data_IF_240021124568
#
_entry.id   IF_240021124568
#
_cell.length_a   1.000
_cell.length_b   1.000
_cell.length_c   1.000
_cell.angle_alpha   90.00
_cell.angle_beta   90.00
_cell.angle_gamma   90.00
#
_symmetry.space_group_name_H-M   'P 1'
#
loop_
_entity.id
_entity.type
_entity.pdbx_description
1 polymer ?
#
# COMPACT_ATOMS: atom_id res chain seq x y z
N UNK A 1 -3.51 2.70 23.91
CA UNK A 1 -3.54 1.21 22.75
C UNK A 1 -2.31 1.27 22.42
N UNK A 2 -1.85 0.06 22.60
CA UNK A 2 0.00 -0.33 22.99
C UNK A 2 0.59 -0.68 21.94
N UNK A 3 -0.33 -1.47 21.05
CA UNK A 3 0.08 -2.17 19.45
C UNK A 3 -0.80 -1.83 18.72
N UNK A 4 -0.38 -1.79 17.14
CA UNK A 4 -0.96 -1.90 16.14
C UNK A 4 -0.57 -3.22 15.04
N UNK A 5 -1.53 -3.87 14.04
CA UNK A 5 -0.89 -4.30 13.24
C UNK A 5 -0.26 -3.50 12.10
N UNK A 6 0.53 -4.41 11.05
CA UNK A 6 1.01 -4.06 9.77
C UNK A 6 0.61 -5.48 8.74
N UNK A 7 0.39 -4.51 7.48
CA UNK A 7 -0.05 -5.11 6.39
C UNK A 7 0.93 -5.09 4.81
N UNK A 8 2.07 -5.86 4.71
CA UNK A 8 2.83 -5.87 3.79
C UNK A 8 2.56 -7.05 2.69
N UNK A 9 2.21 -6.85 1.72
CA UNK A 9 2.12 -7.72 0.42
C UNK A 9 3.19 -7.42 -0.34
N UNK A 10 4.04 -8.92 -0.74
CA UNK A 10 5.15 -8.94 -1.20
C UNK A 10 5.31 -9.70 -2.05
N UNK A 11 5.70 -9.21 -3.51
CA UNK A 11 6.17 -10.66 -4.39
C UNK A 11 7.64 -10.36 -4.56
N UNK A 12 8.16 -11.33 -5.23
CA UNK A 12 9.79 -11.32 -4.94
C UNK A 12 10.10 -11.76 -6.44
N UNK A 13 8.94 -12.51 -7.31
CA UNK A 13 9.02 -12.61 -8.97
C UNK A 13 8.74 -11.85 -9.80
N UNK A 14 9.64 -11.23 -11.17
CA UNK A 14 9.08 -10.23 -12.01
C UNK A 14 10.05 -8.98 -11.93
N UNK A 15 10.00 -8.67 -12.75
CA UNK A 15 10.87 -7.78 -12.95
C UNK A 15 10.90 -6.23 -12.32
N UNK A 16 9.98 -6.04 -11.71
CA UNK A 16 9.45 -5.18 -11.06
C UNK A 16 9.71 -4.98 -9.24
N UNK A 17 9.89 -6.49 -9.03
CA UNK A 17 9.81 -7.00 -7.83
C UNK A 17 11.00 -8.04 -7.25
N UNK A 18 11.94 -8.02 -8.33
CA UNK A 18 13.48 -8.59 -7.84
C UNK A 18 13.86 -8.26 -6.87
N UNK A 19 13.56 -6.21 -6.64
CA UNK A 19 14.27 -6.05 -5.60
C UNK A 19 13.50 -6.35 -4.06
N UNK A 20 12.27 -6.66 -4.76
CA UNK A 20 11.75 -6.78 -3.18
C UNK A 20 12.31 -6.95 -2.00
N UNK A 21 12.96 -8.22 -1.99
CA UNK A 21 13.35 -8.72 -0.64
C UNK A 21 14.61 -7.52 0.05
N UNK A 22 15.33 -7.07 -0.81
CA UNK A 22 16.27 -6.09 -0.42
C UNK A 22 15.68 -4.68 0.07
N UNK A 23 14.32 -4.18 -0.48
CA UNK A 23 13.75 -2.72 -0.27
C UNK A 23 13.27 -3.37 1.43
N UNK A 24 12.33 -4.67 1.26
CA UNK A 24 12.31 -4.85 2.82
C UNK A 24 13.39 -5.27 3.61
N UNK A 25 14.38 -5.46 3.36
CA UNK A 25 15.80 -5.34 4.32
C UNK A 25 16.07 -3.52 4.79
N UNK A 26 15.71 -2.60 3.59
CA UNK A 26 15.71 -1.43 4.33
C UNK A 26 14.44 -0.73 5.18
N UNK A 27 13.16 -1.13 5.09
CA UNK A 27 12.06 -1.24 5.79
C UNK A 27 12.63 -1.48 7.14
N UNK A 28 12.77 -2.52 7.35
CA UNK A 28 12.76 -3.64 8.48
C UNK A 28 14.03 -3.23 9.16
N UNK A 29 15.15 -2.50 8.33
CA UNK A 29 16.71 -2.13 9.14
C UNK A 29 16.25 -0.58 9.42
N UNK A 30 15.43 0.28 8.63
CA UNK A 30 14.97 1.56 9.15
C UNK A 30 13.93 1.45 10.63
N UNK A 31 12.96 0.26 10.19
CA UNK A 31 11.77 -0.11 11.34
C UNK A 31 12.48 -0.20 13.08
N UNK A 32 13.68 -0.87 12.73
CA UNK A 32 14.73 -1.11 14.16
C UNK A 32 15.40 -0.23 14.34
N UNK A 33 15.62 1.06 13.47
CA UNK A 33 16.45 2.12 14.21
C UNK A 33 15.01 3.02 14.97
N UNK A 34 14.09 2.99 14.53
CA UNK A 34 13.21 4.32 14.19
C UNK A 34 11.54 3.59 15.56
N UNK A 35 11.66 2.66 15.52
CA UNK A 35 10.75 2.01 16.50
C UNK A 35 11.03 0.99 17.41
N UNK A 36 10.36 0.22 18.15
CA UNK A 36 10.81 -1.53 18.86
C UNK A 36 9.79 -2.69 18.66
N UNK A 37 9.80 -3.75 18.39
CA UNK A 37 9.58 -4.79 17.90
C UNK A 37 7.58 -4.38 18.69
N UNK A 38 7.74 -4.32 19.96
CA UNK A 38 6.72 -4.02 20.90
C UNK A 38 5.73 -3.26 20.11
N UNK A 39 5.77 -2.18 19.41
CA UNK A 39 4.77 -1.33 18.43
C UNK A 39 3.85 -1.83 17.97
N UNK A 40 4.54 -2.93 17.23
CA UNK A 40 3.34 -4.11 16.32
C UNK A 40 3.17 -5.48 17.03
N UNK A 41 1.58 -5.51 17.16
CA UNK A 41 1.22 -6.98 17.63
C UNK A 41 1.45 -7.67 16.66
N UNK A 42 1.78 -7.67 15.32
CA UNK A 42 1.65 -8.37 14.10
C UNK A 42 1.99 -7.63 13.28
N UNK A 43 3.11 -7.81 12.07
CA UNK A 43 3.51 -7.41 10.56
C UNK A 43 3.25 -8.64 9.88
N UNK A 44 2.27 -8.78 9.07
CA UNK A 44 1.42 -9.92 8.05
C UNK A 44 1.86 -9.73 6.84
N UNK A 45 3.01 -10.94 6.55
CA UNK A 45 3.53 -10.60 5.48
C UNK A 45 2.58 -11.46 4.08
N UNK A 46 1.47 -10.53 2.93
CA UNK A 46 0.79 -11.10 2.08
C UNK A 46 1.44 -12.11 1.56
N UNK A 47 1.22 -12.92 0.36
CA UNK A 47 2.90 -13.52 -0.30
C UNK A 47 2.30 -14.46 -1.54
N UNK A 48 2.27 -14.45 -2.97
CA UNK A 48 1.88 -15.53 -3.95
C UNK A 48 2.26 -16.67 -3.11
N UNK A 49 1.29 -18.03 -3.47
CA UNK A 49 1.43 -19.40 -3.22
C UNK A 49 3.15 -19.80 -3.09
N UNK A 50 3.77 -19.28 -4.58
CA UNK A 50 4.36 -20.27 -5.30
C UNK A 50 6.29 -19.61 -4.86
N UNK A 51 5.52 -18.44 -4.05
CA UNK A 51 6.79 -17.71 -3.01
C UNK A 51 6.77 -18.12 -1.60
N UNK A 52 6.13 -18.57 -1.27
CA UNK A 52 5.83 -18.46 0.82
C UNK A 52 6.41 -18.89 1.02
N UNK A 53 7.59 -20.38 0.63
CA UNK A 53 8.74 -20.70 1.64
C UNK A 53 9.81 -20.46 1.24
N UNK A 54 10.21 -19.33 0.03
CA UNK A 54 11.10 -18.24 -0.15
C UNK A 54 10.92 -17.30 0.57
N UNK A 55 10.02 -16.60 0.86
CA UNK A 55 9.67 -15.48 1.51
C UNK A 55 9.93 -15.79 3.24
N UNK A 56 9.52 -16.75 3.71
CA UNK A 56 9.47 -17.40 4.87
C UNK A 56 11.50 -17.76 5.50
N UNK A 57 11.81 -18.08 4.16
CA UNK A 57 13.07 -18.10 4.56
C UNK A 57 13.84 -16.54 4.90
N UNK A 58 13.41 -15.61 3.88
CA UNK A 58 13.92 -14.26 3.91
C UNK A 58 12.90 -13.87 5.71
N UNK A 59 12.28 -13.90 5.69
CA UNK A 59 11.71 -12.96 6.95
C UNK A 59 12.65 -13.74 8.51
N UNK A 60 13.47 -14.70 8.48
CA UNK A 60 13.96 -15.15 9.52
C UNK A 60 15.04 -14.29 9.86
N UNK A 61 15.20 -13.33 9.00
CA UNK A 61 16.37 -11.86 9.08
C UNK A 61 15.46 -11.02 9.80
N UNK A 62 14.04 -11.03 9.53
CA UNK A 62 13.11 -9.54 10.16
C UNK A 62 12.49 -10.14 11.64
N UNK A 63 13.15 -11.55 12.07
CA UNK A 63 12.42 -12.19 13.15
C UNK A 63 12.30 -12.04 14.93
N UNK A 64 12.99 -10.52 14.92
CA UNK A 64 13.21 -9.87 16.10
C UNK A 64 11.36 -9.06 16.19
N UNK A 65 10.94 -8.62 15.04
CA UNK A 65 9.52 -8.43 14.51
C UNK A 65 8.44 -9.73 14.82
N UNK A 66 7.51 -9.23 15.64
CA UNK A 66 6.36 -10.44 14.78
C UNK A 66 5.84 -10.80 13.73
N UNK A 67 6.24 -11.23 12.62
CA UNK A 67 6.08 -11.29 11.12
C UNK A 67 5.19 -12.59 11.27
N UNK A 68 3.95 -12.97 11.04
CA UNK A 68 3.36 -13.79 10.00
C UNK A 68 3.60 -13.82 8.56
N UNK A 69 3.63 -15.05 7.78
CA UNK A 69 3.65 -14.96 6.68
C UNK A 69 2.55 -15.69 6.46
N UNK A 70 1.29 -14.81 5.03
CA UNK A 70 0.07 -15.56 4.62
C UNK A 70 0.60 -15.78 3.34
N UNK A 71 0.14 -16.80 2.70
CA UNK A 71 -0.37 -17.65 1.57
C UNK A 71 -1.88 -16.81 1.32
N UNK A 72 -1.33 -15.82 0.43
CA UNK A 72 -2.43 -15.55 -0.32
C UNK A 72 -3.67 -16.45 -0.80
N UNK A 73 -3.38 -17.36 -1.88
CA UNK A 73 -4.18 -17.95 -1.98
C UNK A 73 -4.76 -18.73 -1.07
N UNK A 74 -4.25 -19.40 0.08
CA UNK A 74 -5.55 -19.81 1.37
C UNK A 74 -6.75 -19.12 1.40
N UNK A 75 -6.40 -17.42 1.46
CA UNK A 75 -7.54 -16.59 2.32
C UNK A 75 -8.22 -16.12 1.02
N UNK A 76 -7.92 -15.89 -0.57
CA UNK A 76 -8.20 -15.18 -1.91
C UNK A 76 -8.06 -16.16 -2.92
N UNK A 77 -8.97 -17.60 -2.53
CA UNK A 77 -9.24 -18.20 -3.23
C UNK A 77 -9.84 -17.56 -4.79
N UNK A 78 -10.39 -16.77 -4.88
CA UNK A 78 -11.10 -16.26 -5.78
C UNK A 78 -10.22 -15.45 -6.99
N UNK A 79 -9.03 -15.18 -6.51
CA UNK A 79 -8.13 -14.38 -7.15
C UNK A 79 -7.56 -15.95 -8.37
N UNK A 80 -7.78 -17.06 -7.95
CA UNK A 80 -7.68 -18.26 -8.99
C UNK A 80 -8.58 -18.22 -9.92
N UNK A 81 -9.73 -18.20 -9.52
CA UNK A 81 -11.37 -17.95 -10.22
C UNK A 81 -10.91 -17.03 -11.46
N UNK A 82 -10.72 -15.64 -11.02
CA UNK A 82 -10.12 -14.22 -11.70
C UNK A 82 -9.48 -14.58 -12.98
N UNK A 83 -8.73 -14.96 -12.63
CA UNK A 83 -7.07 -15.04 -13.12
C UNK A 83 -7.41 -16.00 -14.40
N UNK A 84 -8.52 -16.82 -14.28
CA UNK A 84 -8.52 -18.01 -15.67
C UNK A 84 -9.36 -17.66 -16.32
N UNK A 85 -9.98 -16.47 -16.16
CA UNK A 85 -11.02 -15.41 -17.12
C UNK A 85 -10.62 -14.19 -17.64
N UNK A 86 -9.93 -14.44 -16.66
CA UNK A 86 -9.55 -11.86 -17.04
C UNK A 86 -7.73 -12.13 -16.30
N UNK A 87 -7.25 -11.17 -16.73
CA UNK A 87 -5.48 -10.98 -16.17
C UNK A 87 -5.52 -9.79 -15.28
N UNK A 88 -6.03 -10.53 -14.01
CA UNK A 88 -6.12 -9.24 -12.91
C UNK A 88 -4.32 -8.45 -12.64
N UNK A 89 -4.87 -7.55 -12.82
CA UNK A 89 -3.86 -6.83 -12.81
C UNK A 89 -2.88 -6.71 -11.05
N UNK A 90 -1.66 -7.00 -10.93
CA UNK A 90 -0.70 -7.28 -9.42
C UNK A 90 -1.37 -5.77 -8.89
N UNK A 91 -1.23 -4.85 -9.33
CA UNK A 91 -1.41 -3.50 -8.66
C UNK A 91 -2.78 -3.71 -8.18
N UNK A 92 -3.88 -3.97 -8.75
CA UNK A 92 -5.56 -4.49 -8.30
C UNK A 92 -5.50 -5.72 -7.24
N UNK A 93 -4.61 -6.94 -7.41
CA UNK A 93 -4.45 -7.70 -6.44
C UNK A 93 -4.20 -7.07 -4.92
N UNK A 94 -2.97 -6.09 -5.09
CA UNK A 94 -2.51 -5.49 -3.61
C UNK A 94 -3.26 -4.39 -3.17
N UNK A 95 -3.92 -3.95 -3.63
CA UNK A 95 -5.10 -3.10 -3.37
C UNK A 95 -6.59 -4.10 -2.06
N UNK A 96 -6.91 -5.14 -3.36
CA UNK A 96 -7.44 -5.80 -2.33
C UNK A 96 -7.08 -6.86 -1.25
N UNK A 97 -5.77 -7.40 -1.16
CA UNK A 97 -5.07 -7.57 0.13
C UNK A 97 -4.82 -6.53 1.11
N UNK A 98 -4.84 -5.64 1.02
CA UNK A 98 -4.33 -4.20 1.73
C UNK A 98 -5.99 -4.38 2.53
N UNK A 99 -7.13 -4.00 1.80
CA UNK A 99 -8.44 -4.05 2.31
C UNK A 99 -8.78 -5.61 2.84
N UNK A 100 -8.02 -6.38 2.76
CA UNK A 100 -8.57 -7.68 2.68
C UNK A 100 -7.99 -7.85 4.48
N UNK A 101 -7.52 -7.20 4.94
CA UNK A 101 -6.22 -6.97 6.71
C UNK A 101 -7.30 -7.39 7.57
N UNK A 102 -8.48 -7.35 7.82
CA UNK A 102 -9.58 -7.39 9.06
C UNK A 102 -9.08 -9.46 9.40
N UNK A 103 -9.03 -9.67 8.17
CA UNK A 103 -8.90 -11.66 8.22
C UNK A 103 -7.66 -11.78 9.01
N UNK A 104 -6.81 -11.12 9.06
CA UNK A 104 -5.47 -11.34 9.32
C UNK A 104 -4.91 -10.75 10.68
N UNK A 105 -5.63 -9.71 11.44
CA UNK A 105 -5.01 -9.15 12.59
C UNK A 105 -6.81 -8.93 13.04
N UNK A 106 -6.02 -8.43 14.52
CA UNK A 106 -7.25 -8.32 15.79
C UNK A 106 -6.88 -7.04 16.12
N UNK A 107 -5.77 -5.86 15.90
CA UNK A 107 -5.90 -4.69 16.38
C UNK A 107 -7.26 -3.70 15.43
N UNK A 108 -7.41 -2.65 16.26
CA UNK A 108 -8.51 -2.10 15.60
C UNK A 108 -7.42 -1.22 13.96
N UNK A 109 -6.44 -0.66 14.71
CA UNK A 109 -5.62 0.00 13.56
C UNK A 109 -4.84 -0.59 13.34
N UNK A 110 -4.19 -0.57 11.82
CA UNK A 110 -3.33 -1.04 11.31
C UNK A 110 -2.29 0.14 10.22
N UNK A 111 -1.14 -0.56 9.97
CA UNK A 111 -0.39 0.39 9.34
C UNK A 111 -0.47 -0.05 7.42
N UNK A 112 -0.39 0.15 6.62
CA UNK A 112 0.15 -0.98 5.49
C UNK A 112 1.34 -0.25 5.01
N UNK A 113 2.06 -1.06 4.71
CA UNK A 113 3.13 -0.80 3.98
C UNK A 113 3.33 -1.30 2.72
N UNK A 114 4.27 -0.64 1.82
CA UNK A 114 4.75 -1.27 0.60
C UNK A 114 6.33 -1.68 0.71
N UNK A 115 6.90 -2.36 -0.15
CA UNK A 115 8.47 -3.14 0.24
C UNK A 115 9.43 -1.44 -0.01
N UNK A 116 8.97 -0.57 -0.38
CA UNK A 116 9.64 0.69 -1.09
C UNK A 116 9.84 2.03 0.37
N UNK A 117 8.81 1.29 1.23
CA UNK A 117 8.81 2.47 2.43
C UNK A 117 10.07 2.18 3.47
N UNK A 118 10.22 3.06 3.91
CA UNK A 118 11.01 3.21 4.92
C UNK A 118 10.49 4.57 6.38
N UNK A 119 10.95 4.30 7.18
CA UNK A 119 11.03 5.32 8.83
C UNK A 119 11.93 6.15 8.33
N UNK A 120 11.51 7.22 8.95
CA UNK A 120 13.18 8.57 8.93
C UNK A 120 12.70 8.87 10.17
N UNK A 121 12.20 9.10 11.39
CA UNK A 121 11.83 9.11 12.56
C UNK A 121 11.56 8.39 13.45
N UNK A 122 11.45 8.65 14.77
CA UNK A 122 11.24 7.69 16.39
C UNK A 122 9.27 7.81 16.28
N UNK A 123 8.71 6.62 16.06
CA UNK A 123 7.66 6.23 16.70
C UNK A 123 7.19 5.15 17.42
N UNK A 124 6.06 5.65 17.94
CA UNK A 124 5.92 3.95 18.75
C UNK A 124 3.91 3.83 18.23
N UNK A 125 3.24 3.44 18.79
CA UNK A 125 1.70 2.93 18.16
C UNK A 125 1.31 4.20 18.75
N UNK A 126 1.27 4.65 19.80
CA UNK A 126 0.88 6.37 20.48
C UNK A 126 0.79 7.08 19.19
N UNK A 127 2.36 7.77 18.58
CA UNK A 127 2.94 8.04 18.03
C UNK A 127 1.81 8.10 16.29
N UNK A 128 1.38 7.21 16.07
CA UNK A 128 0.38 6.52 14.88
C UNK A 128 -0.68 6.41 15.57
N UNK A 129 -1.38 6.33 16.70
CA UNK A 129 -2.77 6.72 16.83
C UNK A 129 -3.18 7.26 18.20
N UNK A 130 -2.43 8.64 17.81
CA UNK A 130 -2.55 9.34 18.90
C UNK A 130 -4.52 10.04 19.67
N UNK A 131 -4.62 9.41 20.37
CA UNK A 131 -5.78 9.74 21.35
C UNK A 131 -6.71 8.87 20.39
N UNK A 132 -6.38 7.63 20.69
CA UNK A 132 -7.37 6.36 20.04
C UNK A 132 -7.65 6.61 18.84
N UNK A 133 -7.40 7.27 17.54
CA UNK A 133 -7.77 7.40 16.59
C UNK A 133 -5.90 7.60 15.66
N UNK A 134 -6.54 7.04 14.32
CA UNK A 134 -5.32 6.79 13.84
C UNK A 134 -4.51 8.34 13.29
N UNK A 135 -3.02 8.14 12.79
CA UNK A 135 -2.72 9.59 12.02
C UNK A 135 -3.27 9.55 10.68
N UNK A 136 -3.17 10.27 10.09
CA UNK A 136 -3.36 10.40 8.76
C UNK A 136 -2.89 11.68 8.11
N UNK A 137 -2.68 11.47 6.75
CA UNK A 137 -2.17 12.61 6.03
C UNK A 137 -3.43 13.06 5.17
N UNK A 138 -3.42 13.63 4.29
CA UNK A 138 -4.22 14.96 3.36
C UNK A 138 -3.50 14.96 2.00
N UNK A 139 -4.20 14.50 0.69
CA UNK A 139 -4.07 14.96 -0.22
C UNK A 139 -4.94 15.10 -1.08
N UNK A 140 -5.03 16.62 -2.09
CA UNK A 140 -6.09 16.70 -2.91
C UNK A 140 -6.68 16.08 -3.65
N UNK A 141 -7.76 15.51 -3.98
CA UNK A 141 -8.69 14.51 -4.67
C UNK A 141 -8.39 14.92 -6.04
N UNK A 142 -8.48 15.89 -6.60
CA UNK A 142 -8.24 16.93 -7.74
C UNK A 142 -7.15 16.19 -8.73
N UNK A 143 -5.97 16.03 -7.80
CA UNK A 143 -4.89 15.81 -8.21
C UNK A 143 -4.55 14.03 -8.99
N UNK A 144 -5.77 13.01 -8.77
CA UNK A 144 -5.97 11.93 -8.99
C UNK A 144 -7.66 12.09 -9.61
N UNK A 145 -8.32 13.08 -10.41
CA UNK A 145 -9.63 12.69 -10.48
C UNK A 145 -10.59 11.80 -10.68
N UNK A 146 -9.87 10.65 -11.75
CA UNK A 146 -10.05 9.21 -12.06
C UNK A 146 -10.28 8.31 -11.11
N UNK A 147 -9.03 8.49 -10.47
CA UNK A 147 -8.90 7.26 -8.96
C UNK A 147 -10.38 7.60 -8.75
N UNK A 148 -10.18 9.12 -7.97
CA UNK A 148 -11.43 8.80 -7.28
C UNK A 148 -12.84 9.37 -7.63
N UNK A 149 -13.31 9.19 -9.28
CA UNK A 149 -14.23 9.41 -9.79
C UNK A 149 -15.16 7.51 -9.93
N UNK A 150 -13.90 6.52 -10.06
CA UNK A 150 -14.05 5.57 -10.46
C UNK A 150 -14.41 4.58 -9.06
N UNK A 151 -13.67 5.13 -7.87
CA UNK A 151 -14.19 4.53 -6.54
C UNK A 151 -15.67 4.71 -6.09
N UNK A 152 -15.84 6.16 -6.31
CA UNK A 152 -17.24 6.81 -6.33
C UNK A 152 -18.32 6.05 -6.87
N UNK A 153 -17.98 5.86 -7.88
CA UNK A 153 -18.69 5.03 -8.45
C UNK A 153 -19.11 3.58 -7.88
N UNK A 154 -18.32 3.21 -7.33
CA UNK A 154 -18.65 1.28 -7.19
C UNK A 154 -19.23 1.81 -6.06
N UNK A 155 -19.55 3.03 -5.00
CA UNK A 155 -20.21 3.36 -3.34
C UNK A 155 -21.33 3.88 -3.72
N UNK A 156 -21.49 4.60 -5.08
CA UNK A 156 -22.56 5.31 -6.21
C UNK A 156 -22.88 6.41 -4.57
N UNK A 157 -21.51 7.35 -4.64
CA UNK A 157 -21.25 8.20 -4.01
C UNK A 157 -20.62 9.30 -4.78
N UNK A 158 -20.46 10.66 -4.16
CA UNK A 158 -19.69 11.83 -4.99
C UNK A 158 -18.81 11.89 -4.50
N UNK A 159 -17.70 12.09 -5.71
CA UNK A 159 -16.43 11.79 -5.53
C UNK A 159 -15.58 13.13 -4.52
N UNK A 160 -16.03 14.45 -4.34
CA UNK A 160 -15.90 15.23 -3.49
C UNK A 160 -14.66 15.44 -4.31
N UNK A 161 -14.22 15.71 -5.35
CA UNK A 161 -13.05 16.22 -6.21
C UNK A 161 -12.42 17.42 -5.50
N UNK A 162 -13.05 18.40 -4.72
CA UNK A 162 -12.90 19.85 -4.12
C UNK A 162 -12.07 19.50 -2.68
N UNK A 163 -11.85 18.41 -2.00
CA UNK A 163 -11.82 17.99 -1.00
C UNK A 163 -10.62 17.37 -0.74
N UNK A 164 -9.73 17.22 0.39
CA UNK A 164 -8.47 16.56 0.35
C UNK A 164 -9.43 14.93 0.79
N UNK A 165 -8.33 13.60 0.69
CA UNK A 165 -8.36 12.44 0.57
C UNK A 165 -7.08 11.64 1.13
N UNK A 166 -7.23 10.71 1.20
CA UNK A 166 -6.44 9.41 1.44
C UNK A 166 -5.42 8.95 0.35
N UNK A 167 -4.69 8.83 -0.43
CA UNK A 167 -4.31 7.84 -1.23
C UNK A 167 -2.60 7.03 -1.24
N UNK A 168 -1.72 7.88 -0.23
CA UNK A 168 -0.57 7.45 -0.19
C UNK A 168 -0.03 6.10 0.81
N UNK A 169 1.05 5.30 0.66
CA UNK A 169 1.25 4.90 1.25
C UNK A 169 2.46 5.01 1.36
N UNK A 170 3.34 4.50 3.38
CA UNK A 170 2.50 3.75 4.18
C UNK A 170 1.18 4.89 4.49
N UNK A 171 -0.01 4.06 5.10
CA UNK A 171 -1.09 5.25 5.75
C UNK A 171 -1.78 4.05 6.83
N UNK A 172 -2.21 4.70 7.79
CA UNK A 172 -3.15 4.25 8.70
C UNK A 172 -4.59 3.49 8.30
N UNK A 173 -5.21 2.58 8.49
CA UNK A 173 -5.92 2.33 8.24
C UNK A 173 -6.50 1.55 9.46
N UNK A 174 -8.37 1.64 9.67
CA UNK A 174 -8.94 1.11 10.95
C UNK A 174 -9.53 -0.28 10.10
N UNK A 175 -9.51 -1.36 11.34
CA UNK A 175 -10.14 -2.72 11.00
C UNK A 175 -11.79 -2.62 10.86
N UNK A 176 -12.27 -1.89 11.39
CA UNK A 176 -13.67 -1.61 11.60
C UNK A 176 -14.44 -0.90 10.43
N UNK A 177 -13.55 -0.08 9.68
CA UNK A 177 -13.84 0.73 8.69
C UNK A 177 -13.51 -0.21 7.37
N UNK A 178 -12.53 -0.65 7.47
CA UNK A 178 -12.52 -1.96 5.99
C UNK A 178 -13.61 -2.88 6.35
N UNK A 179 -14.19 -3.37 7.47
CA UNK A 179 -15.38 -4.31 7.27
C UNK A 179 -16.44 -3.43 6.66
N UNK A 180 -17.00 -1.83 7.37
CA UNK A 180 -17.85 -1.78 6.85
C UNK A 180 -17.95 -1.54 5.20
N UNK A 181 -16.63 -0.82 5.09
CA UNK A 181 -16.54 -0.67 3.46
C UNK A 181 -17.24 -2.12 2.55
N UNK A 182 -16.13 -3.85 3.12
CA UNK A 182 -16.84 -4.56 2.52
C UNK A 182 -18.50 -4.61 2.30
N UNK A 183 -18.77 -4.53 3.83
CA UNK A 183 -20.43 -5.10 3.57
C UNK A 183 -21.62 -3.80 2.37
N UNK A 184 -21.08 -2.72 2.88
CA UNK A 184 -21.61 -1.65 1.91
C UNK A 184 -21.45 -1.86 0.32
N UNK A 185 -20.29 -2.46 0.05
CA UNK A 185 -19.94 -3.09 -1.59
C UNK A 185 -20.28 -4.17 -1.95
N UNK A 186 -20.87 -5.30 -0.84
CA UNK A 186 -21.56 -6.08 -0.65
C UNK A 186 -23.16 -5.51 -0.83
N UNK A 187 -23.24 -5.01 -0.36
CA UNK A 187 -25.21 -4.79 -0.45
C UNK A 187 -25.31 -3.96 -1.63
N UNK A 188 -24.31 -3.00 -2.07
CA UNK A 188 -24.51 -2.05 -3.34
C UNK A 188 -24.72 -3.21 -4.75
N UNK A 189 -23.87 -4.18 -4.46
CA UNK A 189 -23.47 -4.80 -5.76
C UNK A 189 -24.14 -6.47 -5.80
N UNK A 190 -24.83 -6.73 -4.45
CA UNK A 190 -25.46 -8.07 -4.13
C UNK A 190 -24.57 -9.21 -4.44
N UNK A 191 -23.58 -9.13 -4.03
CA UNK A 191 -22.15 -10.12 -4.49
C UNK A 191 -21.04 -9.79 -3.11
N UNK A 192 -20.25 -10.56 -3.15
CA UNK A 192 -18.53 -10.59 -2.19
C UNK A 192 -18.03 -9.43 -2.85
N UNK A 193 -17.30 -8.70 -1.77
CA UNK A 193 -16.69 -7.48 -2.48
C UNK A 193 -15.70 -7.24 -2.85
N UNK A 194 -15.17 -8.77 -2.89
CA UNK A 194 -14.03 -8.96 -3.75
C UNK A 194 -14.29 -9.20 -5.50
N UNK A 195 -15.67 -9.69 -5.18
CA UNK A 195 -15.96 -9.99 -6.52
C UNK A 195 -16.52 -9.08 -8.04
N UNK A 196 -16.78 -7.83 -6.34
CA UNK A 196 -17.24 -6.43 -7.09
C UNK A 196 -15.69 -5.85 -7.72
N UNK A 197 -15.04 -5.82 -6.93
CA UNK A 197 -13.55 -4.75 -7.11
C UNK A 197 -13.13 -5.91 -7.98
N UNK A 198 -12.94 -6.82 -8.43
CA UNK A 198 -12.10 -7.94 -9.50
C UNK A 198 -12.53 -8.04 -11.18
N UNK A 199 -14.47 -7.45 -10.78
CA UNK A 199 -14.91 -7.42 -12.13
C UNK A 199 -14.70 -5.90 -12.89
N UNK A 200 -13.85 -4.94 -11.68
CA UNK A 200 -13.78 -3.72 -12.30
C UNK A 200 -11.89 -3.68 -12.32
N UNK A 201 -11.43 -4.34 -12.61
CA UNK A 201 -10.00 -4.31 -13.21
C UNK A 201 -9.99 -3.38 -14.27
N UNK A 202 -10.84 -3.20 -15.06
CA UNK A 202 -10.16 -2.05 -16.33
C UNK A 202 -10.31 -0.57 -15.55
N UNK A 203 -10.58 -0.35 -14.45
CA UNK A 203 -10.91 1.15 -14.49
C UNK A 203 -9.86 1.32 -12.54
N UNK A 204 -9.12 2.12 -12.33
CA UNK A 204 -8.00 2.75 -11.60
C UNK A 204 -9.25 3.07 -10.26
N UNK A 205 -9.16 2.12 -9.75
CA UNK A 205 -10.14 2.22 -8.06
C UNK A 205 -8.85 2.03 -7.17
N UNK A 206 -8.56 2.32 -5.76
CA UNK A 206 -7.25 1.85 -4.88
C UNK A 206 -8.65 1.50 -3.56
N UNK A 207 -7.61 0.91 -2.94
CA UNK A 207 -7.73 0.28 -1.24
C UNK A 207 -8.22 2.08 -0.67
N UNK A 208 -7.47 2.81 -0.96
CA UNK A 208 -7.55 4.10 0.05
C UNK A 208 -8.77 4.66 -0.40
N UNK A 209 -8.74 5.04 -1.52
CA UNK A 209 -10.37 6.06 -2.15
C UNK A 209 -11.29 5.49 -1.52
N UNK A 210 -11.45 3.90 -1.88
CA UNK A 210 -12.94 3.25 -1.70
C UNK A 210 -13.20 3.74 -0.01
N UNK A 211 -11.89 3.55 0.58
CA UNK A 211 -11.76 3.37 2.17
C UNK A 211 -12.19 4.58 2.45
N UNK A 212 -11.89 5.58 1.77
CA UNK A 212 -11.85 7.03 2.39
C UNK A 212 -13.54 7.19 2.14
N UNK A 213 -14.07 7.09 0.86
CA UNK A 213 -14.78 7.90 0.58
C UNK A 213 -16.35 7.10 1.24
N UNK A 214 -16.11 5.66 1.97
CA UNK A 214 -17.04 5.11 2.50
C UNK A 214 -17.07 5.49 3.93
N UNK A 215 -15.75 5.96 4.32
CA UNK A 215 -15.80 6.85 5.50
C UNK A 215 -16.85 7.85 5.98
N UNK A 216 -16.12 8.78 4.98
CA UNK A 216 -16.84 10.05 4.32
C UNK A 216 -18.53 10.05 4.71
N UNK A 217 -18.95 9.05 3.64
CA UNK A 217 -20.42 8.83 3.75
C UNK A 217 -20.84 8.51 4.90
N UNK A 218 -20.14 7.51 5.74
CA UNK A 218 -20.91 7.41 7.14
C UNK A 218 -20.65 8.14 8.11
N UNK A 219 -20.14 9.58 7.82
CA UNK A 219 -19.42 10.91 9.01
C UNK A 219 -18.75 9.95 9.91
N UNK A 220 -17.57 8.66 9.89
CA UNK A 220 -16.60 7.68 10.61
C UNK A 220 -15.50 8.51 10.59
N UNK A 221 -15.31 9.41 9.94
CA UNK A 221 -13.79 10.10 9.33
C UNK A 221 -13.03 10.80 11.22
N UNK A 222 -13.71 11.67 11.86
CA UNK A 222 -13.49 12.40 12.79
C UNK A 222 -13.67 11.15 13.76
N UNK A 223 -14.31 10.15 14.20
CA UNK A 223 -14.20 9.30 14.92
C UNK A 223 -12.88 8.09 14.68
N UNK A 224 -12.33 8.10 13.87
CA UNK A 224 -11.22 6.66 13.41
C UNK A 224 -9.97 7.63 12.93
N UNK A 225 -10.05 8.98 12.60
CA UNK A 225 -8.61 9.32 12.06
C UNK A 225 -8.53 10.86 12.78
N UNK A 226 -7.29 11.30 13.23
CA UNK A 226 -6.97 12.41 13.64
C UNK A 226 -5.92 13.00 12.31
N UNK A 227 -5.49 14.40 12.39
CA UNK A 227 -4.15 14.88 11.43
C UNK A 227 -3.55 15.64 12.60
N UNK A 228 -2.25 15.40 11.98
CA UNK A 228 -1.09 16.21 12.96
C UNK A 228 -1.20 17.45 13.27
N UNK A 229 -1.14 17.12 14.75
CA UNK A 229 -1.45 18.79 15.67
C UNK A 229 -0.03 19.25 15.16
N UNK A 230 -0.06 21.51 15.08
CA UNK A 230 1.08 22.02 15.31
C UNK A 230 2.09 21.13 16.24
N UNK A 231 3.68 21.35 15.59
CA UNK A 231 4.80 20.64 16.70
C UNK A 231 4.38 19.10 16.47
N UNK A 232 3.70 18.34 15.75
CA UNK A 232 3.59 16.98 15.80
C UNK A 232 3.44 16.41 14.27
N UNK A 233 4.73 15.89 13.84
CA UNK A 233 5.21 14.64 12.79
C UNK A 233 3.85 14.13 11.86
N UNK A 234 4.36 15.01 10.62
CA UNK A 234 2.85 14.14 9.98
C UNK A 234 3.27 12.83 9.31
N UNK A 235 2.41 11.71 8.89
CA UNK A 235 2.50 10.18 8.74
C UNK A 235 3.67 10.03 7.43
N UNK A 236 3.93 11.03 6.49
CA UNK A 236 4.26 11.00 5.08
C UNK A 236 5.81 12.44 5.65
N UNK A 237 6.41 12.33 4.97
CA UNK A 237 7.81 13.34 4.55
C UNK A 237 7.09 13.99 4.03
N UNK A 238 7.52 15.63 3.46
CA UNK A 238 7.10 16.06 2.61
C UNK A 238 7.54 15.41 1.02
N UNK A 239 8.41 15.11 0.95
CA UNK A 239 9.38 14.69 -0.95
C UNK A 239 9.35 13.58 -0.17
N UNK A 240 8.85 12.43 -0.95
CA UNK A 240 9.33 11.12 -1.65
C UNK A 240 9.55 11.04 -3.36
N UNK A 241 10.63 9.72 -3.24
CA UNK A 241 10.84 9.98 -4.84
C UNK A 241 9.91 8.68 -4.94
N UNK A 242 8.66 9.39 -6.08
CA UNK A 242 7.88 8.82 -6.96
C UNK A 242 8.31 8.20 -8.37
N UNK A 243 9.23 9.53 -8.80
CA UNK A 243 10.24 9.12 -10.37
C UNK A 243 11.49 9.24 -10.41
N UNK A 244 11.99 8.42 -11.57
CA UNK A 244 13.58 7.77 -11.10
C UNK A 244 14.66 9.49 -11.36
N UNK A 245 14.07 10.54 -11.96
CA UNK A 245 14.38 11.77 -12.01
C UNK A 245 15.08 13.04 -10.89
N UNK A 246 13.63 12.49 -10.11
CA UNK A 246 14.18 13.10 -8.85
C UNK A 246 14.43 12.58 -7.57
N UNK A 247 15.05 11.20 -7.72
CA UNK A 247 16.35 10.68 -6.81
C UNK A 247 17.18 11.93 -6.98
N UNK A 248 17.70 12.64 -8.33
CA UNK A 248 18.96 13.23 -8.57
C UNK A 248 19.15 14.82 -7.53
N UNK A 249 17.57 14.83 -7.55
CA UNK A 249 17.17 16.33 -6.37
C UNK A 249 16.92 16.08 -5.02
N UNK A 250 16.74 14.64 -4.57
CA UNK A 250 16.18 14.10 -3.34
C UNK A 250 17.06 14.74 -2.36
N UNK A 251 16.95 15.28 -1.59
CA UNK A 251 17.78 15.96 -0.41
C UNK A 251 17.25 14.60 0.86
N UNK A 252 18.03 13.60 1.11
CA UNK A 252 17.97 12.41 1.77
C UNK A 252 18.09 13.20 3.73
N UNK A 253 18.87 14.05 3.65
CA UNK A 253 19.70 14.73 4.63
C UNK A 253 18.29 15.62 5.45
N UNK A 254 17.77 16.26 4.39
CA UNK A 254 16.27 16.96 5.11
C UNK A 254 15.50 16.23 5.47
N UNK A 255 14.96 15.34 5.28
CA UNK A 255 14.45 14.37 5.64
C UNK A 255 14.13 13.61 7.16
N UNK A 256 15.95 13.27 7.35
CA UNK A 256 16.11 12.64 8.29
C UNK A 256 16.96 14.27 9.67
N UNK A 257 16.46 15.23 9.49
CA UNK A 257 16.69 16.12 10.03
C UNK A 257 15.59 16.03 11.37
N UNK A 258 16.47 16.91 12.26
CA UNK A 258 14.89 16.93 13.62
C UNK A 258 14.22 17.41 13.29
N UNK A 259 13.81 18.43 12.69
CA UNK A 259 12.84 19.47 12.34
C UNK A 259 12.11 19.17 11.11
N UNK A 260 12.74 18.11 10.29
CA UNK A 260 11.61 17.42 9.50
C UNK A 260 10.05 17.32 9.99
N UNK A 261 8.75 16.84 9.13
CA UNK A 261 7.67 17.01 10.04
C UNK A 261 7.11 15.60 9.41
N UNK A 262 8.24 14.36 8.51
CA UNK A 262 7.46 13.38 8.22
C UNK A 262 7.77 12.43 8.71
N UNK A 263 6.99 10.89 9.31
CA UNK A 263 7.65 9.70 10.14
C UNK A 263 8.18 8.87 9.35
N UNK A 264 7.86 9.19 7.89
CA UNK A 264 8.25 7.87 6.47
C UNK A 264 8.24 8.68 5.43
N UNK A 265 8.97 7.81 4.23
CA UNK A 265 9.37 8.48 2.81
C UNK A 265 9.13 7.02 1.95
N UNK A 266 9.22 6.91 1.27
CA UNK A 266 9.43 5.77 -0.27
C UNK A 266 10.48 6.41 -0.82
N UNK A 267 11.17 5.36 -1.76
CA UNK A 267 11.69 5.51 -2.81
C UNK A 267 11.22 4.59 -3.64
N UNK A 268 9.98 5.13 -4.54
CA UNK A 268 9.00 3.86 -5.76
C UNK A 268 9.98 2.95 -6.06
N UNK A 269 9.93 1.41 -6.05
CA UNK A 269 10.41 0.68 -6.37
C UNK A 269 10.14 0.55 -8.15
N UNK A 270 9.11 0.93 -8.65
CA UNK A 270 8.26 0.97 -10.07
C UNK A 270 9.66 2.40 -10.75
N UNK A 271 10.23 2.67 -9.91
CA UNK A 271 11.33 3.92 -10.72
C UNK A 271 12.81 3.48 -11.25
N UNK A 272 13.09 1.98 -11.07
CA UNK A 272 14.03 1.03 -11.32
C UNK A 272 15.29 2.15 -10.82
N UNK A 273 15.42 2.77 -9.71
CA UNK A 273 16.53 3.22 -9.21
C UNK A 273 17.27 1.78 -8.65
N UNK A 274 18.69 1.45 -8.60
CA UNK A 274 19.56 0.20 -8.18
C UNK A 274 19.24 0.41 -6.81
N UNK A 275 18.89 -0.74 -6.44
CA UNK A 275 19.19 -0.67 -4.58
C UNK A 275 20.47 -0.55 -4.21
N UNK A 276 21.08 -0.54 -4.97
CA UNK A 276 22.76 -0.21 -4.37
C UNK A 276 22.93 1.26 -3.86
N UNK A 277 21.67 2.05 -5.21
CA UNK A 277 22.03 3.83 -4.90
C UNK A 277 20.76 4.08 -3.86
N UNK A 278 19.64 3.13 -3.33
CA UNK A 278 18.99 3.75 -2.70
C UNK A 278 20.19 3.38 -1.44
N UNK A 279 20.63 2.09 -0.71
CA UNK A 279 21.51 1.60 -0.10
C UNK A 279 22.57 2.91 0.23
N UNK A 280 23.37 3.04 -0.49
CA UNK A 280 24.13 4.54 -0.07
C UNK A 280 23.61 5.59 0.49
N UNK A 281 22.56 6.26 -0.23
CA UNK A 281 21.78 7.25 -0.02
C UNK A 281 21.15 7.13 1.35
N UNK A 282 20.63 5.95 1.74
CA UNK A 282 20.02 6.04 2.86
C UNK A 282 21.15 5.75 3.91
N UNK A 283 22.35 4.87 4.46
CA UNK A 283 23.25 4.38 5.08
C UNK A 283 23.73 5.43 6.00
N UNK A 284 23.49 6.73 5.59
CA UNK A 284 24.54 7.70 6.86
C UNK A 284 23.34 7.77 7.64
N UNK A 285 22.35 7.68 7.66
CA UNK A 285 21.00 7.62 8.46
C UNK A 285 20.76 6.68 9.46
N UNK A 286 20.97 5.30 9.32
CA UNK A 286 20.56 4.30 9.74
C UNK A 286 21.30 2.85 9.25
N UNK A 287 21.63 2.15 10.29
CA UNK A 287 22.17 0.94 9.67
C UNK A 287 21.46 0.00 8.69
N UNK A 288 21.48 -0.51 7.37
CA UNK A 288 20.96 -1.02 6.90
C UNK A 288 21.85 -2.48 6.78
N UNK A 289 20.90 -3.43 6.91
CA UNK A 289 21.54 -4.86 6.61
C UNK A 289 21.02 -5.47 5.11
N UNK A 290 21.44 -5.61 4.50
CA UNK A 290 21.11 -6.38 3.24
C UNK A 290 21.11 -8.17 3.13
N UNK A 291 20.13 -9.07 3.36
CA UNK A 291 20.64 -9.99 3.24
C UNK A 291 21.24 -10.79 2.12
N UNK A 292 21.94 -11.91 1.55
CA UNK A 292 21.62 -12.59 0.20
C UNK A 292 20.14 -12.71 -0.09
N UNK A 293 19.93 -12.28 -1.39
CA UNK A 293 18.58 -12.99 -2.25
C UNK A 293 18.61 -13.18 -3.93
N UNK A 294 17.45 -13.95 -4.13
CA UNK A 294 18.01 -14.19 -5.44
C UNK A 294 17.18 -13.32 -6.58
N UNK A 295 17.30 -12.99 -7.19
CA UNK A 295 16.43 -11.44 -8.24
C UNK A 295 15.67 -12.88 -9.55
N UNK A 296 14.73 -12.87 -9.34
CA UNK A 296 13.82 -13.69 -10.17
C UNK A 296 13.26 -13.02 -11.17
N UNK A 297 14.17 -12.86 -12.04
CA UNK A 297 13.77 -11.99 -13.84
C UNK A 297 12.95 -13.07 -14.38
N UNK A 298 11.69 -13.22 -14.32
CA UNK A 298 10.69 -13.88 -14.81
C UNK A 298 10.71 -13.40 -16.34
N UNK A 299 11.03 -14.07 -17.37
CA UNK A 299 10.88 -13.82 -19.30
C UNK A 299 9.46 -14.12 -19.66
N UNK A 300 8.83 -15.24 -19.16
CA UNK A 300 7.42 -14.90 -18.92
C UNK A 300 6.38 -14.48 -18.47
N UNK A 301 7.05 -14.15 -17.23
CA UNK A 301 6.04 -12.52 -16.96
C UNK A 301 6.09 -11.16 -17.79
N UNK A 302 7.02 -11.05 -18.58
CA UNK A 302 7.28 -10.25 -19.60
C UNK A 302 6.11 -10.25 -20.93
N UNK A 303 5.96 -10.99 -21.72
CA UNK A 303 5.13 -11.38 -22.58
C UNK A 303 3.57 -11.29 -22.21
N UNK A 304 3.20 -11.42 -20.76
CA UNK A 304 1.59 -11.41 -20.13
C UNK A 304 1.56 -9.87 -19.45
N UNK A 305 2.78 -8.80 -18.70
CA UNK A 305 2.83 -8.16 -18.60
C UNK A 305 2.24 -6.84 -20.05
N UNK A 306 3.70 -7.02 -21.00
CA UNK A 306 2.88 -6.72 -22.34
C UNK A 306 1.52 -7.04 -22.79
N UNK A 307 1.73 -7.78 -22.64
CA UNK A 307 -0.55 -8.26 -23.33
C UNK A 307 -1.08 -7.47 -22.70
N UNK A 308 -0.96 -7.47 -21.29
CA UNK A 308 -2.34 -6.91 -20.27
C UNK A 308 -1.92 -5.31 -20.81
N UNK A 309 -0.59 -4.47 -21.36
CA UNK A 309 -0.60 -3.32 -21.02
C UNK A 309 -1.27 -2.77 -22.51
N UNK A 310 -1.42 -3.76 -23.94
CA UNK A 310 -1.88 -3.60 -24.90
C UNK A 310 -3.58 -3.71 -24.81
N UNK A 311 -4.21 -4.61 -23.94
CA UNK A 311 -5.36 -4.85 -23.68
C UNK A 311 -6.27 -3.55 -22.83
N UNK A 312 -5.24 -3.36 -22.25
CA UNK A 312 -5.87 -1.84 -21.49
C UNK A 312 -5.85 -0.65 -22.28
N UNK A 313 -4.48 -0.55 -23.17
CA UNK A 313 -4.76 0.74 -23.93
C UNK A 313 -6.32 0.80 -25.07
N UNK A 314 -6.16 -0.86 -25.60
CA UNK A 314 -7.40 -1.13 -26.54
C UNK A 314 -8.34 -0.58 -25.39
N UNK A 315 -9.12 -1.02 -24.50
CA UNK A 315 -10.01 -0.64 -23.23
C UNK A 315 -10.01 0.44 -23.14
N UNK A 316 -9.26 1.42 -22.80
CA UNK A 316 -9.15 2.86 -22.46
C UNK A 316 -9.65 3.59 -23.36
N UNK A 317 -9.19 3.22 -25.21
CA UNK A 317 -9.75 3.73 -26.02
C UNK A 317 -11.18 3.23 -26.26
N UNK A 318 -11.66 2.46 -26.09
CA UNK A 318 -13.29 1.45 -26.75
C UNK A 318 -14.08 2.58 -25.17
N UNK A 319 -13.22 2.91 -24.17
CA UNK A 319 -14.19 3.41 -23.48
C UNK A 319 -14.67 5.04 -23.69
N UNK A 320 -13.40 5.31 -24.09
CA UNK A 320 -13.33 6.60 -24.63
C UNK A 320 -14.34 7.04 -25.91
N UNK A 321 -14.07 6.32 -26.83
CA UNK A 321 -15.10 6.08 -28.03
C UNK A 321 -16.78 6.11 -27.64
N UNK A 322 -16.85 5.20 -26.57
CA UNK A 322 -18.54 4.85 -26.43
C UNK A 322 -18.80 6.54 -25.56
N UNK A 323 -17.90 6.98 -25.03
CA UNK A 323 -18.64 8.35 -24.06
C UNK A 323 -18.35 8.88 -24.60
N UNK A 324 -17.94 9.51 -26.21
CA UNK A 324 -18.49 9.97 -26.79
C UNK A 324 -19.54 10.31 -27.88
N UNK A 325 -20.08 8.66 -28.18
CA UNK A 325 -21.18 8.43 -28.59
C UNK A 325 -22.66 9.08 -27.49
N UNK A 326 -22.53 8.86 -26.71
CA UNK A 326 -23.60 9.46 -25.63
C UNK A 326 -23.12 10.94 -25.04
N UNK A 327 -22.70 11.49 -26.11
CA UNK A 327 -22.93 13.63 -25.21
C UNK A 327 -23.47 14.05 -26.66
#
# INVERSE_FOLDING_TARGET
MDQISAILPIKTRGRHYADNIGRCDILFSSLRHFTTPDTFHRIVLVVPHEEVEEVKGYAKAWADFPIVVIDESLHMGIFAEFSQRHQIRNWHRQQIIKLNAPEWIETEYFIVFDPDCFATHPFTAQTLVPGGRALTHRGARNLHPDIWQASAKLLNVDPGLDLDGLWWTPTMLSRTLCLKLHERLAQIHGTDWRRVLLANYAVDWTEYTLYWLNACEQGLVDQYHTWAQPGQRTLHAAESVWFANEMKEWNAAQHFAENSDGLFAVVQSNTRIPLEQVVETLSPYFPIRIQPYERHFDAALKGAELYSAIARRGLKLLNKMRGRVTA
#
